data_IF_526647470537
#
_entry.id   IF_526647470537
#
_cell.length_a   1.000
_cell.length_b   1.000
_cell.length_c   1.000
_cell.angle_alpha   90.00
_cell.angle_beta   90.00
_cell.angle_gamma   90.00
#
_symmetry.space_group_name_H-M   'P 1'
#
loop_
_entity.id
_entity.type
_entity.pdbx_description
1 polymer ?
#
# COMPACT_ATOMS: atom_id res chain seq x y z
N UNK A 1 -10.53 -35.78 -33.77
CA UNK A 1 -8.85 -35.50 -34.08
C UNK A 1 -8.11 -35.16 -32.77
N UNK A 2 -7.45 -35.80 -32.62
CA UNK A 2 -6.91 -35.31 -30.99
C UNK A 2 -5.40 -35.14 -31.82
N UNK A 3 -4.38 -34.12 -31.02
CA UNK A 3 -3.54 -33.94 -31.26
C UNK A 3 -3.22 -32.67 -30.02
N UNK A 4 -2.39 -34.03 -29.17
CA UNK A 4 -1.50 -33.66 -28.23
C UNK A 4 -0.43 -32.58 -28.32
N UNK A 5 0.52 -32.44 -27.40
CA UNK A 5 1.69 -31.59 -27.63
C UNK A 5 2.18 -31.90 -26.07
N UNK A 6 2.71 -32.59 -25.86
CA UNK A 6 4.10 -32.87 -24.96
C UNK A 6 5.31 -32.60 -25.21
N UNK A 7 6.17 -31.77 -24.79
CA UNK A 7 7.87 -31.91 -24.03
C UNK A 7 8.77 -30.69 -24.75
N UNK A 8 9.01 -29.85 -23.55
CA UNK A 8 10.13 -29.45 -22.81
C UNK A 8 10.68 -28.69 -23.86
N UNK A 9 11.68 -27.66 -23.82
CA UNK A 9 12.60 -27.08 -24.78
C UNK A 9 13.02 -26.08 -23.61
N UNK A 10 13.96 -26.73 -22.57
CA UNK A 10 14.88 -25.51 -21.66
C UNK A 10 14.82 -24.33 -22.04
N UNK A 11 14.64 -23.09 -21.51
CA UNK A 11 15.22 -21.47 -22.02
C UNK A 11 15.70 -21.45 -20.21
N UNK A 12 16.54 -21.21 -19.81
CA UNK A 12 17.61 -20.58 -18.66
C UNK A 12 17.45 -18.85 -18.89
N UNK A 13 16.95 -17.95 -18.27
CA UNK A 13 17.00 -16.90 -17.67
C UNK A 13 18.39 -16.28 -17.28
N UNK A 14 18.70 -16.03 -18.41
CA UNK A 14 20.00 -14.91 -18.45
C UNK A 14 19.60 -13.41 -17.98
N UNK A 15 19.59 -13.23 -17.27
CA UNK A 15 19.41 -11.61 -16.16
C UNK A 15 20.35 -10.35 -17.20
N UNK A 16 19.43 -9.71 -17.85
CA UNK A 16 20.20 -8.19 -18.65
C UNK A 16 20.93 -7.34 -18.01
N UNK A 17 21.92 -7.30 -17.66
CA UNK A 17 22.66 -6.03 -16.91
C UNK A 17 22.87 -5.21 -18.15
N UNK A 18 22.41 -4.17 -17.81
CA UNK A 18 22.62 -3.03 -18.81
C UNK A 18 23.96 -2.36 -18.53
N UNK A 19 25.13 -2.39 -19.38
CA UNK A 19 26.38 -1.64 -19.52
C UNK A 19 26.26 -0.28 -20.35
N UNK A 20 26.19 0.60 -20.09
CA UNK A 20 26.96 1.82 -21.21
C UNK A 20 27.27 2.49 -20.52
N UNK A 21 28.74 2.97 -20.82
CA UNK A 21 29.59 4.10 -19.96
C UNK A 21 31.09 3.34 -19.79
N UNK A 22 31.70 2.73 -20.72
CA UNK A 22 33.29 2.72 -20.52
C UNK A 22 34.09 3.64 -21.84
N UNK A 23 34.46 5.07 -21.42
CA UNK A 23 36.10 5.06 -22.05
C UNK A 23 36.47 6.74 -20.77
N UNK A 24 37.23 6.20 -20.57
CA UNK A 24 38.98 6.77 -20.59
C UNK A 24 39.94 6.43 -19.76
N UNK A 25 40.86 5.71 -20.36
CA UNK A 25 42.16 5.44 -19.47
C UNK A 25 43.39 6.51 -18.98
N UNK A 26 43.62 6.83 -18.04
CA UNK A 26 44.72 6.70 -17.63
C UNK A 26 45.77 6.00 -16.56
N UNK A 27 46.83 5.32 -16.51
CA UNK A 27 47.10 4.56 -15.26
C UNK A 27 48.06 5.22 -14.86
N UNK A 28 47.79 5.30 -13.14
CA UNK A 28 49.33 4.99 -12.45
C UNK A 28 49.18 4.21 -10.95
N UNK A 29 49.82 3.08 -10.40
CA UNK A 29 50.54 3.04 -9.65
C UNK A 29 48.94 2.13 -8.76
N UNK A 30 49.00 0.71 -8.28
CA UNK A 30 49.44 -0.10 -7.68
C UNK A 30 49.70 0.01 -5.83
N UNK A 31 48.59 -0.35 -5.13
CA UNK A 31 49.23 -1.13 -3.92
C UNK A 31 47.72 -1.64 -3.33
N UNK A 32 47.07 -2.64 -3.22
CA UNK A 32 47.77 -4.08 -3.00
C UNK A 32 46.65 -3.95 -1.50
N UNK A 33 45.12 -4.51 -1.22
CA UNK A 33 45.60 -5.17 -0.46
C UNK A 33 43.66 -5.88 -0.07
N UNK A 34 43.68 -7.18 -0.12
CA UNK A 34 42.10 -8.14 -0.17
C UNK A 34 41.69 -7.50 1.12
N UNK A 35 40.35 -6.98 1.48
CA UNK A 35 39.16 -7.65 3.05
C UNK A 35 37.81 -7.86 2.49
N UNK A 36 37.44 -8.96 2.90
CA UNK A 36 35.72 -9.30 3.00
C UNK A 36 34.64 -8.30 3.39
N UNK A 37 33.71 -8.84 2.20
CA UNK A 37 32.34 -8.03 2.70
C UNK A 37 32.09 -8.45 3.88
N UNK A 38 31.25 -6.96 4.54
CA UNK A 38 30.15 -7.16 5.76
C UNK A 38 28.97 -6.23 5.54
N UNK A 39 28.23 -7.02 5.33
CA UNK A 39 26.84 -5.91 5.56
C UNK A 39 26.68 -5.13 6.76
N UNK A 40 26.31 -3.58 6.35
CA UNK A 40 26.06 -3.43 7.81
C UNK A 40 24.24 -2.83 7.52
N UNK A 41 23.85 -3.36 8.78
CA UNK A 41 22.56 -3.18 8.94
C UNK A 41 22.64 -2.27 10.59
N UNK A 42 22.17 -0.67 10.46
CA UNK A 42 22.01 0.12 11.49
C UNK A 42 20.63 -0.47 12.06
N UNK A 43 20.39 -0.59 13.47
CA UNK A 43 19.73 -0.49 14.15
C UNK A 43 20.32 -0.21 15.30
N UNK A 44 19.85 1.28 16.17
CA UNK A 44 20.67 2.09 16.99
C UNK A 44 19.48 1.69 18.41
N UNK A 45 19.50 0.90 19.05
CA UNK A 45 18.94 0.95 20.32
C UNK A 45 19.40 1.34 21.46
N UNK A 46 18.62 2.01 22.59
CA UNK A 46 19.40 2.58 23.52
C UNK A 46 18.34 2.38 24.98
N UNK A 47 19.12 1.64 25.59
CA UNK A 47 19.02 1.03 26.93
C UNK A 47 20.35 0.95 27.71
N UNK A 48 20.85 1.19 28.85
CA UNK A 48 21.87 1.58 29.73
C UNK A 48 21.10 1.64 30.91
N UNK A 49 20.55 0.50 32.13
CA UNK A 49 21.35 0.19 32.95
C UNK A 49 22.55 1.04 34.63
N UNK A 50 21.46 0.66 35.22
CA UNK A 50 22.44 0.48 36.61
C UNK A 50 21.64 -0.25 37.38
N UNK A 51 22.74 -1.13 38.55
CA UNK A 51 22.16 -2.01 39.22
C UNK A 51 23.04 -1.98 40.46
N UNK A 52 22.02 -2.74 41.20
CA UNK A 52 22.39 -3.25 42.53
C UNK A 52 22.45 -2.54 43.90
N UNK A 53 22.18 -2.65 44.82
CA UNK A 53 22.32 -3.13 45.95
C UNK A 53 21.26 -3.65 47.73
N UNK A 54 20.60 -4.60 47.56
CA UNK A 54 20.03 -4.97 49.42
C UNK A 54 20.77 -4.56 50.43
N UNK A 55 20.54 -4.48 51.26
CA UNK A 55 20.73 -4.63 53.03
C UNK A 55 20.42 -3.73 53.79
N UNK A 56 19.42 -4.38 54.70
CA UNK A 56 19.22 -4.07 56.17
C UNK A 56 20.04 -3.31 57.03
N UNK A 57 19.24 -2.85 58.24
CA UNK A 57 19.55 -2.10 59.52
C UNK A 57 20.46 -2.96 60.25
N UNK A 58 21.06 -2.23 61.33
CA UNK A 58 21.78 -1.96 62.69
C UNK A 58 22.87 -1.31 62.98
N UNK A 59 23.06 -0.62 64.04
CA UNK A 59 23.93 0.09 64.57
C UNK A 59 24.04 -0.48 65.94
N UNK A 60 25.52 -0.61 66.28
CA UNK A 60 26.01 -0.69 67.97
C UNK A 60 27.17 0.30 67.77
N UNK A 61 27.66 0.62 68.70
CA UNK A 61 28.80 1.55 69.00
C UNK A 61 29.07 0.78 69.91
N UNK A 62 30.45 1.25 70.53
CA UNK A 62 31.46 0.06 71.23
C UNK A 62 32.48 0.07 72.21
N UNK A 63 33.13 -0.97 72.57
CA UNK A 63 34.67 -1.31 73.44
C UNK A 63 34.33 -0.68 74.88
N UNK A 64 35.13 -1.47 75.79
CA UNK A 64 36.41 -2.14 74.97
C UNK A 64 36.97 -3.18 76.66
N UNK A 65 38.23 -3.54 75.88
CA UNK A 65 39.28 -4.91 76.69
C UNK A 65 39.31 -4.39 78.09
N UNK A 66 39.62 -5.67 78.60
CA UNK A 66 41.26 -6.13 79.06
C UNK A 66 41.37 -7.81 79.31
N UNK A 67 42.94 -7.94 80.19
CA UNK A 67 43.44 -9.20 80.09
C UNK A 67 43.28 -9.97 80.90
N UNK A 68 43.66 -11.41 81.28
CA UNK A 68 44.56 -12.09 81.65
C UNK A 68 44.18 -13.89 82.14
N UNK A 69 44.71 -14.45 81.23
CA UNK A 69 45.77 -16.12 81.71
C UNK A 69 45.13 -16.46 82.84
N UNK A 70 45.22 -17.84 82.71
CA UNK A 70 45.20 -19.34 83.47
C UNK A 70 44.70 -19.93 84.67
N UNK A 71 44.03 -21.33 84.54
CA UNK A 71 44.61 -22.46 85.11
C UNK A 71 43.33 -22.88 86.36
N UNK A 72 43.12 -23.86 86.74
CA UNK A 72 43.05 -24.94 86.46
C UNK A 72 42.17 -26.10 86.47
N UNK A 73 41.77 -26.86 86.58
CA UNK A 73 40.47 -27.97 86.76
C UNK A 73 40.34 -28.73 85.91
N UNK A 74 40.18 -30.05 86.52
CA UNK A 74 40.12 -31.42 86.01
C UNK A 74 38.73 -32.04 85.76
N UNK A 75 38.44 -32.76 84.87
CA UNK A 75 37.32 -34.01 85.07
C UNK A 75 36.02 -34.08 84.92
N UNK A 76 35.70 -35.11 83.96
CA UNK A 76 34.23 -35.92 83.97
C UNK A 76 32.99 -35.35 83.00
N UNK A 77 33.02 -36.06 82.10
CA UNK A 77 31.57 -36.10 81.32
C UNK A 77 30.93 -37.67 81.77
N UNK A 78 29.86 -37.06 82.52
CA UNK A 78 28.49 -38.00 82.64
C UNK A 78 27.51 -37.53 81.64
N UNK A 79 27.44 -38.91 80.53
CA UNK A 79 26.27 -38.47 79.78
C UNK A 79 24.87 -38.84 80.94
N UNK A 80 23.83 -38.11 80.50
CA UNK A 80 22.70 -38.40 80.69
C UNK A 80 21.68 -38.53 79.49
N UNK A 81 21.11 -39.42 78.31
CA UNK A 81 19.79 -39.64 77.78
C UNK A 81 18.96 -39.44 78.21
N UNK A 82 18.30 -38.22 77.50
CA UNK A 82 17.10 -37.85 76.91
C UNK A 82 16.58 -37.60 75.13
N UNK A 83 15.33 -38.63 75.04
CA UNK A 83 15.23 -38.74 73.52
C UNK A 83 14.81 -37.77 72.90
N UNK A 84 15.37 -36.77 72.21
CA UNK A 84 14.13 -35.55 71.59
C UNK A 84 13.66 -36.46 70.19
N UNK A 85 12.70 -36.45 70.43
CA UNK A 85 11.45 -37.09 69.03
C UNK A 85 12.04 -36.22 67.97
N UNK A 86 12.57 -37.06 66.74
CA UNK A 86 12.74 -36.86 65.72
C UNK A 86 10.97 -36.30 65.24
N UNK A 87 11.05 -34.88 64.54
CA UNK A 87 9.80 -34.24 63.61
C UNK A 87 10.01 -35.25 62.48
N UNK A 88 9.58 -36.15 61.90
CA UNK A 88 9.19 -36.11 60.70
C UNK A 88 9.19 -35.38 59.91
N UNK A 89 9.83 -34.30 58.51
CA UNK A 89 9.30 -33.90 58.16
C UNK A 89 7.73 -34.29 57.11
N UNK A 90 6.99 -33.63 57.17
CA UNK A 90 5.50 -33.73 55.98
C UNK A 90 6.06 -33.60 54.82
N UNK A 91 5.93 -34.71 54.39
CA UNK A 91 5.73 -34.87 52.65
C UNK A 91 5.14 -33.63 51.93
N UNK A 92 5.76 -33.22 51.46
CA UNK A 92 5.35 -31.39 50.67
C UNK A 92 4.06 -31.54 49.42
N UNK A 93 3.21 -32.00 50.15
CA UNK A 93 1.76 -31.71 48.97
C UNK A 93 1.29 -30.82 48.71
N UNK A 94 1.47 -29.45 48.84
CA UNK A 94 1.79 -28.13 48.17
C UNK A 94 1.93 -28.18 47.07
N UNK A 95 3.36 -28.75 46.98
CA UNK A 95 3.69 -28.55 45.41
C UNK A 95 3.13 -29.81 44.49
N UNK A 96 2.15 -30.83 44.80
CA UNK A 96 1.48 -30.82 43.48
C UNK A 96 -0.04 -30.66 42.78
N UNK A 97 -0.75 -30.38 44.49
CA UNK A 97 -1.71 -29.10 43.91
C UNK A 97 -1.43 -27.51 43.24
N UNK A 98 -0.45 -27.12 43.08
CA UNK A 98 0.08 -26.13 42.55
C UNK A 98 0.60 -26.29 40.82
N UNK A 99 1.19 -27.67 40.80
CA UNK A 99 1.13 -28.07 39.41
C UNK A 99 0.17 -28.82 38.62
N UNK A 100 -0.85 -29.60 39.26
CA UNK A 100 -2.08 -29.98 38.89
C UNK A 100 -3.21 -28.38 38.23
N UNK A 101 -3.02 -27.12 39.43
CA UNK A 101 -3.56 -26.25 38.91
C UNK A 101 -2.85 -25.59 37.57
N UNK A 102 -1.39 -25.31 37.42
CA UNK A 102 -0.74 -24.99 36.64
C UNK A 102 -1.08 -25.53 35.40
N UNK A 103 -1.37 -27.09 35.42
CA UNK A 103 -1.57 -27.76 33.69
C UNK A 103 -3.25 -27.71 33.75
N UNK A 104 -4.21 -27.43 34.51
CA UNK A 104 -5.40 -27.02 34.06
C UNK A 104 -5.74 -25.48 33.72
N UNK A 105 -5.00 -24.72 33.87
CA UNK A 105 -4.75 -23.21 33.89
C UNK A 105 -3.88 -23.16 32.06
N UNK A 106 -3.17 -24.30 32.06
CA UNK A 106 -2.38 -24.37 30.71
C UNK A 106 -3.22 -24.81 29.46
N UNK A 107 -3.80 -25.71 30.55
CA UNK A 107 -5.13 -26.73 29.34
C UNK A 107 -5.94 -25.55 29.05
N UNK A 108 -6.60 -24.90 30.35
CA UNK A 108 -7.41 -23.89 29.66
C UNK A 108 -7.45 -23.22 28.81
N UNK A 109 -5.99 -22.58 28.96
CA UNK A 109 -5.28 -21.13 27.87
C UNK A 109 -5.58 -21.81 26.62
N UNK A 110 -4.84 -23.27 26.24
CA UNK A 110 -4.59 -24.26 25.08
C UNK A 110 -5.51 -24.13 24.80
N UNK A 111 -7.07 -24.42 25.55
CA UNK A 111 -8.66 -24.38 24.51
C UNK A 111 -9.07 -23.35 24.52
N UNK A 112 -9.06 -22.56 24.80
CA UNK A 112 -9.19 -21.23 24.91
C UNK A 112 -8.71 -20.19 23.31
N UNK A 113 -7.58 -20.50 23.22
CA UNK A 113 -6.77 -20.17 22.20
C UNK A 113 -7.37 -20.88 20.60
N UNK A 114 -7.36 -22.33 21.31
CA UNK A 114 -7.94 -23.48 20.02
C UNK A 114 -9.34 -22.51 19.48
N UNK A 115 -10.33 -22.31 20.78
CA UNK A 115 -11.51 -21.81 20.55
C UNK A 115 -11.37 -20.74 19.95
N UNK A 116 -10.66 -19.60 20.26
CA UNK A 116 -10.45 -18.18 19.53
C UNK A 116 -10.21 -18.24 18.24
N UNK A 117 -9.03 -19.25 17.54
CA UNK A 117 -8.44 -19.99 16.01
C UNK A 117 -9.64 -20.40 15.35
N UNK A 118 -10.39 -21.31 15.97
CA UNK A 118 -11.20 -21.78 15.23
C UNK A 118 -12.76 -20.57 15.03
N UNK A 119 -13.17 -20.14 16.24
CA UNK A 119 -14.06 -19.19 16.02
C UNK A 119 -13.57 -18.17 14.58
N UNK A 120 -12.54 -17.72 15.33
CA UNK A 120 -11.49 -16.80 13.64
C UNK A 120 -11.85 -17.69 12.65
N UNK A 121 -11.10 -18.51 12.52
CA UNK A 121 -10.93 -19.43 10.82
C UNK A 121 -12.47 -19.57 10.16
N UNK A 122 -13.51 -19.74 11.39
CA UNK A 122 -14.90 -20.14 10.74
C UNK A 122 -15.38 -18.52 10.52
N UNK A 123 -15.55 -17.66 11.05
CA UNK A 123 -16.12 -16.15 10.42
C UNK A 123 -15.42 -15.71 9.28
N UNK A 124 -14.35 -15.88 9.19
CA UNK A 124 -13.09 -15.84 7.56
C UNK A 124 -13.70 -16.63 6.92
N UNK A 125 -13.71 -17.91 6.92
CA UNK A 125 -14.47 -18.78 5.83
C UNK A 125 -15.70 -18.73 5.64
N UNK A 126 -16.85 -18.09 6.66
CA UNK A 126 -18.30 -17.69 6.19
C UNK A 126 -18.38 -16.66 5.52
N UNK A 127 -17.07 -15.92 5.24
CA UNK A 127 -17.34 -14.90 4.46
C UNK A 127 -16.26 -14.55 3.01
N UNK A 128 -16.09 -15.77 2.63
CA UNK A 128 -15.89 -16.27 1.72
C UNK A 128 -17.20 -16.78 0.70
N UNK A 129 -17.55 -15.94 -0.44
CA UNK A 129 -18.25 -16.62 -1.54
C UNK A 129 -18.42 -17.87 -1.72
N UNK A 130 -19.68 -18.32 -2.59
CA UNK A 130 -19.45 -19.47 -3.19
C UNK A 130 -19.10 -19.18 -4.66
N UNK A 131 -17.81 -19.60 -4.75
CA UNK A 131 -17.52 -19.88 -6.43
C UNK A 131 -17.50 -20.60 -7.84
N UNK A 132 -18.15 -22.29 -6.84
CA UNK A 132 -18.48 -23.35 -7.71
C UNK A 132 -19.75 -24.05 -7.47
N UNK A 133 -20.01 -24.14 -8.60
CA UNK A 133 -21.30 -25.06 -8.24
C UNK A 133 -22.23 -23.90 -9.25
N UNK A 134 -23.71 -23.95 -8.95
CA UNK A 134 -24.95 -23.32 -9.60
C UNK A 134 -25.52 -22.80 -8.47
N UNK A 135 -25.65 -21.36 -8.63
CA UNK A 135 -26.60 -20.38 -8.14
C UNK A 135 -27.63 -20.21 -8.75
N UNK A 136 -29.01 -19.93 -8.36
CA UNK A 136 -29.68 -19.03 -8.36
C UNK A 136 -30.32 -17.60 -7.94
N UNK A 137 -29.70 -17.27 -8.91
CA UNK A 137 -29.78 -15.27 -8.92
C UNK A 137 -31.21 -15.08 -9.16
N UNK A 138 -31.82 -14.19 -8.75
CA UNK A 138 -32.85 -13.75 -9.16
C UNK A 138 -32.83 -12.16 -9.83
N UNK A 139 -33.01 -11.93 -11.41
CA UNK A 139 -32.47 -11.14 -12.26
C UNK A 139 -31.75 -11.03 -13.86
N UNK A 140 -31.35 -12.74 -13.47
CA UNK A 140 -30.83 -13.18 -14.87
C UNK A 140 -32.01 -13.30 -15.65
N UNK A 141 -32.14 -13.38 -17.01
CA UNK A 141 -33.13 -14.18 -18.05
C UNK A 141 -32.80 -15.06 -18.42
N UNK A 142 -31.68 -15.54 -18.55
CA UNK A 142 -31.39 -16.63 -19.05
C UNK A 142 -29.93 -16.95 -18.28
N UNK A 143 -29.46 -18.42 -18.06
CA UNK A 143 -28.23 -18.82 -17.65
C UNK A 143 -27.14 -18.12 -17.73
N UNK A 144 -26.58 -17.65 -17.07
CA UNK A 144 -24.47 -16.90 -17.60
C UNK A 144 -23.67 -18.03 -16.87
N UNK A 145 -22.69 -18.47 -17.47
CA UNK A 145 -21.27 -18.76 -17.08
C UNK A 145 -20.31 -18.64 -16.69
N UNK A 146 -19.36 -18.45 -15.21
CA UNK A 146 -18.52 -17.46 -15.13
C UNK A 146 -17.38 -19.11 -14.60
N UNK A 147 -16.48 -19.05 -15.49
CA UNK A 147 -15.21 -19.84 -15.16
C UNK A 147 -14.00 -19.22 -14.90
N UNK A 148 -13.38 -19.50 -13.51
CA UNK A 148 -12.26 -19.09 -13.51
C UNK A 148 -11.43 -20.04 -13.58
N UNK A 149 -9.82 -19.11 -13.87
CA UNK A 149 -8.61 -19.90 -14.16
C UNK A 149 -7.70 -20.10 -13.10
N UNK A 150 -6.69 -20.31 -13.12
CA UNK A 150 -5.48 -20.47 -12.13
C UNK A 150 -5.62 -19.73 -11.07
N UNK A 151 -5.87 -18.39 -11.56
CA UNK A 151 -5.42 -16.97 -11.03
C UNK A 151 -6.66 -16.23 -10.52
N UNK A 152 -7.80 -17.28 -10.65
CA UNK A 152 -9.21 -16.53 -10.04
C UNK A 152 -9.60 -15.81 -11.16
N UNK A 153 -9.16 -15.35 -12.10
CA UNK A 153 -9.53 -14.56 -13.76
C UNK A 153 -10.76 -15.16 -13.70
N UNK A 154 -11.99 -14.48 -13.95
CA UNK A 154 -13.33 -14.69 -14.45
C UNK A 154 -13.29 -14.58 -16.04
N UNK A 155 -13.96 -14.99 -16.64
CA UNK A 155 -14.49 -15.10 -18.00
C UNK A 155 -16.31 -15.42 -17.66
N UNK A 156 -16.77 -14.67 -18.60
CA UNK A 156 -18.09 -14.56 -17.96
C UNK A 156 -19.07 -14.93 -19.81
N UNK A 157 -19.49 -15.72 -19.75
CA UNK A 157 -20.28 -15.53 -20.77
C UNK A 157 -22.14 -15.74 -20.60
N UNK A 158 -22.84 -15.13 -21.33
CA UNK A 158 -24.37 -15.32 -21.18
C UNK A 158 -24.76 -14.59 -22.47
N UNK A 159 -26.01 -14.72 -22.26
CA UNK A 159 -27.11 -15.46 -24.27
C UNK A 159 -27.12 -13.59 -24.16
N UNK A 160 -27.32 -12.44 -23.31
CA UNK A 160 -27.50 -11.02 -23.63
C UNK A 160 -26.35 -9.81 -22.93
N UNK A 161 -26.33 -9.16 -23.39
CA UNK A 161 -25.81 -7.77 -22.86
C UNK A 161 -26.23 -7.70 -21.68
N UNK A 162 -27.29 -7.74 -21.32
CA UNK A 162 -28.41 -7.70 -20.00
C UNK A 162 -27.75 -8.14 -19.15
N UNK A 163 -27.78 -9.79 -19.21
CA UNK A 163 -27.41 -10.55 -18.39
C UNK A 163 -25.49 -10.47 -17.96
N UNK A 164 -24.77 -10.37 -19.09
CA UNK A 164 -23.24 -10.30 -19.39
C UNK A 164 -23.27 -9.13 -17.98
N UNK A 165 -23.83 -7.51 -18.25
CA UNK A 165 -23.31 -7.17 -17.40
C UNK A 165 -23.61 -7.15 -16.03
N UNK A 166 -25.33 -7.92 -15.75
CA UNK A 166 -25.32 -8.22 -14.51
C UNK A 166 -24.62 -8.97 -13.81
N UNK A 167 -24.26 -10.22 -14.86
CA UNK A 167 -23.29 -11.28 -13.98
C UNK A 167 -22.17 -10.61 -13.70
N UNK A 168 -21.68 -9.65 -14.29
CA UNK A 168 -20.00 -9.03 -14.53
C UNK A 168 -20.28 -8.14 -12.91
N UNK A 169 -21.44 -7.57 -12.84
CA UNK A 169 -22.07 -6.73 -11.50
C UNK A 169 -21.78 -7.97 -10.35
N UNK A 170 -22.34 -9.08 -10.14
CA UNK A 170 -22.10 -9.69 -9.18
C UNK A 170 -20.81 -10.32 -9.10
N UNK A 171 -20.34 -10.47 -9.90
CA UNK A 171 -18.87 -11.68 -9.95
C UNK A 171 -18.23 -10.55 -9.47
N UNK A 172 -17.96 -8.80 -10.00
CA UNK A 172 -17.11 -7.96 -9.23
C UNK A 172 -17.31 -7.72 -7.58
N UNK A 173 -18.55 -8.15 -7.09
CA UNK A 173 -18.90 -7.89 -6.14
C UNK A 173 -18.49 -8.58 -5.20
N UNK A 174 -18.95 -10.36 -6.07
CA UNK A 174 -18.23 -11.10 -5.63
C UNK A 174 -16.65 -11.29 -5.04
N UNK A 175 -16.07 -10.52 -5.76
CA UNK A 175 -14.55 -10.63 -5.41
C UNK A 175 -14.15 -9.62 -4.62
N UNK A 176 -14.87 -8.11 -4.98
CA UNK A 176 -14.28 -7.20 -4.41
C UNK A 176 -15.14 -5.93 -3.88
N UNK A 177 -16.50 -6.56 -2.85
CA UNK A 177 -17.70 -5.56 -2.64
C UNK A 177 -17.24 -4.48 -1.32
N UNK A 178 -16.05 -4.95 -0.94
CA UNK A 178 -15.61 -3.92 -0.07
C UNK A 178 -14.84 -2.89 -0.63
N UNK A 179 -13.75 -3.07 -1.62
CA UNK A 179 -13.10 -2.47 -2.21
C UNK A 179 -14.22 -1.27 -3.14
N UNK A 180 -15.29 -1.80 -3.48
CA UNK A 180 -16.02 -1.00 -4.32
C UNK A 180 -16.65 0.13 -3.50
N UNK A 181 -17.64 -0.37 -1.98
CA UNK A 181 -17.85 0.61 -1.56
C UNK A 181 -16.99 1.90 -1.02
N UNK A 182 -15.93 1.10 -0.35
CA UNK A 182 -14.36 2.03 -0.20
C UNK A 182 -14.22 3.11 -1.52
N UNK A 183 -13.80 2.35 -2.67
CA UNK A 183 -14.05 3.61 -3.69
C UNK A 183 -14.93 4.18 -3.51
N UNK A 184 -16.37 3.96 -3.68
CA UNK A 184 -17.49 4.93 -4.30
C UNK A 184 -17.66 6.39 -3.39
N UNK A 185 -17.37 5.73 -2.07
CA UNK A 185 -17.25 6.39 -0.37
C UNK A 185 -15.86 7.76 -0.47
N UNK A 186 -14.81 7.01 -1.01
CA UNK A 186 -13.55 7.66 -1.18
C UNK A 186 -13.60 8.86 -2.28
N UNK A 187 -14.26 8.40 -3.52
CA UNK A 187 -14.36 9.25 -4.41
C UNK A 187 -16.24 10.28 -4.01
N UNK A 188 -16.72 9.76 -3.29
CA UNK A 188 -17.62 10.78 -2.85
C UNK A 188 -17.85 11.80 -1.81
N UNK A 189 -16.29 11.93 -1.19
CA UNK A 189 -16.19 12.25 0.34
C UNK A 189 -17.41 11.60 1.34
N UNK A 190 -16.87 10.27 1.25
CA UNK A 190 -18.08 9.93 2.72
C UNK A 190 -17.35 8.57 3.28
N UNK A 191 -15.91 8.80 3.03
CA UNK A 191 -15.17 7.73 3.40
C UNK A 191 -15.16 7.56 4.97
N UNK A 192 -15.20 9.12 5.55
CA UNK A 192 -15.08 9.63 6.96
C UNK A 192 -16.15 8.88 7.97
N UNK A 193 -17.50 8.36 7.18
CA UNK A 193 -18.82 7.82 7.49
C UNK A 193 -18.23 6.24 8.53
N UNK A 194 -17.12 5.78 7.86
CA UNK A 194 -16.76 4.32 8.05
C UNK A 194 -15.63 4.40 8.44
N UNK A 195 -14.34 5.00 7.96
CA UNK A 195 -13.58 4.98 8.87
C UNK A 195 -12.48 5.71 9.97
N UNK A 196 -13.96 6.93 10.17
CA UNK A 196 -14.30 8.22 11.23
C UNK A 196 -13.00 9.20 10.38
N UNK A 197 -12.97 10.01 11.86
CA UNK A 197 -12.71 11.81 11.23
C UNK A 197 -11.57 12.06 10.60
N UNK A 198 -10.81 10.87 10.66
CA UNK A 198 -9.09 11.44 9.94
C UNK A 198 -9.16 11.18 8.49
N UNK A 199 -10.42 11.20 7.39
CA UNK A 199 -10.82 11.34 6.28
C UNK A 199 -11.57 12.69 6.07
N UNK A 200 -11.52 13.51 7.10
CA UNK A 200 -12.62 14.74 6.98
C UNK A 200 -11.77 15.52 6.14
N UNK A 201 -10.90 15.70 5.79
CA UNK A 201 -10.02 17.25 5.18
C UNK A 201 -10.10 16.24 4.01
N UNK A 202 -10.09 15.13 3.78
CA UNK A 202 -10.10 14.26 2.55
C UNK A 202 -11.22 14.75 1.91
N UNK A 203 -12.66 13.86 2.33
CA UNK A 203 -14.09 14.49 1.75
C UNK A 203 -14.68 15.56 1.75
N UNK A 204 -14.29 16.88 2.38
CA UNK A 204 -14.33 17.95 2.18
C UNK A 204 -13.74 18.09 0.76
N UNK A 205 -12.85 17.94 0.43
CA UNK A 205 -11.79 18.03 -1.14
C UNK A 205 -13.04 17.27 -2.15
N UNK A 206 -13.01 15.85 -1.93
CA UNK A 206 -13.65 15.41 -2.77
C UNK A 206 -15.22 16.27 -3.15
N UNK A 207 -15.53 16.55 -1.67
CA UNK A 207 -17.18 17.49 -2.08
C UNK A 207 -16.70 18.81 -2.76
N UNK A 208 -16.08 19.63 -2.95
CA UNK A 208 -15.58 20.29 -3.40
C UNK A 208 -15.47 19.77 -4.78
N UNK A 209 -14.68 18.97 -5.29
CA UNK A 209 -14.69 18.23 -6.54
C UNK A 209 -15.86 18.40 -7.36
N UNK A 210 -16.73 17.58 -6.34
CA UNK A 210 -18.03 17.32 -6.88
C UNK A 210 -18.31 16.25 -7.80
N UNK A 211 -17.49 15.66 -7.28
CA UNK A 211 -17.43 13.94 -8.88
C UNK A 211 -18.71 13.46 -8.85
N UNK A 212 -19.76 13.42 -7.75
CA UNK A 212 -20.87 12.53 -7.56
C UNK A 212 -21.84 13.33 -8.53
N UNK A 213 -21.84 14.41 -8.69
CA UNK A 213 -22.74 15.84 -9.00
C UNK A 213 -22.25 15.45 -10.55
N UNK A 214 -21.08 15.78 -11.01
CA UNK A 214 -20.64 14.77 -12.17
C UNK A 214 -20.96 13.60 -12.88
N UNK A 215 -20.78 12.76 -11.64
CA UNK A 215 -21.01 11.45 -11.84
C UNK A 215 -22.88 11.14 -12.55
N UNK A 216 -23.77 11.70 -11.56
CA UNK A 216 -24.88 11.77 -11.57
C UNK A 216 -25.14 12.75 -13.23
N UNK A 217 -24.60 13.94 -13.49
CA UNK A 217 -25.03 14.25 -14.77
C UNK A 217 -24.67 13.26 -16.09
N UNK A 218 -23.50 12.79 -15.47
CA UNK A 218 -23.08 11.40 -16.95
C UNK A 218 -24.26 10.79 -17.21
N UNK A 219 -24.95 9.79 -15.91
CA UNK A 219 -26.15 8.97 -16.25
C UNK A 219 -26.80 9.73 -16.98
N UNK A 220 -27.20 11.13 -16.37
CA UNK A 220 -28.69 11.90 -16.99
C UNK A 220 -28.32 11.74 -18.72
N UNK A 221 -27.00 12.49 -19.02
CA UNK A 221 -27.11 12.74 -20.34
C UNK A 221 -26.46 11.41 -20.68
N UNK A 222 -26.34 10.00 -20.55
CA UNK A 222 -26.05 9.06 -21.78
C UNK A 222 -27.74 8.68 -22.09
N UNK A 223 -27.11 7.82 -23.50
CA UNK A 223 -28.35 6.93 -23.99
C UNK A 223 -29.14 6.45 -23.08
N UNK A 224 -30.20 5.66 -23.72
CA UNK A 224 -31.14 5.01 -22.90
C UNK A 224 -30.31 3.75 -22.98
N UNK A 225 -29.89 2.76 -23.58
CA UNK A 225 -28.81 1.79 -24.15
C UNK A 225 -27.40 2.18 -22.85
N UNK A 226 -26.63 3.14 -23.04
CA UNK A 226 -25.39 2.81 -21.93
C UNK A 226 -26.13 3.28 -20.79
N UNK A 227 -27.45 3.81 -20.40
CA UNK A 227 -28.32 3.64 -19.22
C UNK A 227 -28.42 2.41 -18.22
N UNK A 228 -28.82 1.65 -19.35
CA UNK A 228 -29.01 0.16 -19.08
C UNK A 228 -28.35 -0.70 -18.87
N UNK A 229 -26.96 -0.51 -19.32
CA UNK A 229 -25.90 -1.07 -19.23
C UNK A 229 -25.56 -1.15 -17.38
N UNK A 230 -25.27 0.01 -17.27
CA UNK A 230 -25.02 0.66 -15.99
C UNK A 230 -25.68 0.53 -14.85
N UNK A 231 -27.04 0.41 -15.04
CA UNK A 231 -28.31 -0.45 -14.26
C UNK A 231 -28.43 -1.80 -14.45
N UNK A 232 -27.93 -2.41 -15.00
CA UNK A 232 -27.88 -3.99 -15.44
C UNK A 232 -26.58 -4.33 -14.26
N UNK A 233 -25.23 -3.50 -14.14
CA UNK A 233 -24.30 -3.75 -13.61
C UNK A 233 -25.09 -3.53 -11.73
N UNK A 234 -25.87 -2.56 -11.67
CA UNK A 234 -25.78 -2.31 -10.69
C UNK A 234 -26.54 -3.68 -10.44
N UNK A 235 -27.48 -3.80 -10.74
CA UNK A 235 -28.88 -5.39 -10.33
C UNK A 235 -27.90 -6.21 -9.69
N UNK A 236 -26.65 -6.62 -10.65
CA UNK A 236 -25.82 -8.02 -10.18
C UNK A 236 -25.33 -7.55 -9.02
N UNK A 237 -24.61 -6.53 -9.02
CA UNK A 237 -24.10 -5.87 -7.42
C UNK A 237 -25.12 -5.99 -6.50
N UNK A 238 -25.70 -5.62 -6.39
CA UNK A 238 -27.11 -5.31 -5.52
C UNK A 238 -28.09 -6.82 -5.35
N UNK A 239 -27.63 -7.76 -6.07
CA UNK A 239 -28.06 -9.25 -6.15
C UNK A 239 -27.52 -10.18 -4.95
N UNK A 240 -25.60 -9.87 -5.48
CA UNK A 240 -24.86 -10.10 -4.09
C UNK A 240 -25.35 -9.52 -3.31
N UNK A 241 -25.40 -8.61 -2.78
CA UNK A 241 -25.31 -7.45 -1.45
C UNK A 241 -26.36 -8.00 -0.75
N UNK A 242 -27.73 -8.64 -1.40
CA UNK A 242 -28.92 -8.90 -1.19
C UNK A 242 -28.61 -10.65 -0.24
N UNK A 243 -28.05 -11.22 -1.10
CA UNK A 243 -27.82 -12.66 -1.14
C UNK A 243 -26.75 -13.07 0.02
N UNK A 244 -26.05 -11.69 1.01
CA UNK A 244 -24.72 -12.03 1.34
C UNK A 244 -24.77 -11.26 2.57
N UNK A 245 -26.11 -10.49 2.92
CA UNK A 245 -26.52 -9.83 4.02
C UNK A 245 -25.35 -10.25 5.60
N UNK A 246 -25.95 -11.69 5.86
CA UNK A 246 -25.52 -11.88 6.89
C UNK A 246 -24.01 -12.56 6.62
N UNK A 247 -23.52 -12.87 5.58
CA UNK A 247 -21.85 -12.83 5.70
C UNK A 247 -21.34 -11.91 4.29
N UNK A 248 -21.38 -10.95 5.46
CA UNK A 248 -20.57 -9.93 4.57
C UNK A 248 -18.83 -9.97 4.26
N UNK A 249 -18.23 -9.69 3.24
CA UNK A 249 -16.41 -9.95 3.37
C UNK A 249 -16.33 -8.98 5.23
N UNK A 250 -14.98 -9.58 5.81
CA UNK A 250 -14.86 -9.81 6.81
C UNK A 250 -14.67 -8.10 7.31
N UNK A 251 -13.89 -6.71 6.57
CA UNK A 251 -13.81 -5.41 6.63
C UNK A 251 -14.84 -4.81 7.07
N UNK A 252 -16.42 -5.20 6.80
CA UNK A 252 -17.77 -4.55 6.97
C UNK A 252 -18.07 -5.25 8.78
N UNK A 253 -17.61 -6.36 8.82
CA UNK A 253 -18.14 -7.03 9.97
C UNK A 253 -17.32 -6.26 11.10
N UNK A 254 -15.87 -6.00 10.98
CA UNK A 254 -14.53 -5.19 11.82
C UNK A 254 -14.94 -3.98 11.84
N UNK A 255 -15.43 -3.32 10.89
CA UNK A 255 -15.97 -1.90 10.61
C UNK A 255 -17.56 -1.37 10.95
N UNK A 256 -18.27 -3.02 11.60
CA UNK A 256 -19.19 -2.65 11.98
C UNK A 256 -20.97 -1.98 11.35
N UNK A 257 -20.86 -1.73 9.86
CA UNK A 257 -21.24 -1.19 9.00
C UNK A 257 -22.00 -2.31 7.72
N UNK A 258 -22.95 -1.88 6.96
CA UNK A 258 -23.70 -2.77 5.81
C UNK A 258 -23.23 -2.01 4.34
N UNK A 259 -22.70 -1.96 3.30
CA UNK A 259 -22.91 -1.73 2.09
C UNK A 259 -24.13 -1.15 2.16
N UNK A 260 -24.73 0.58 0.85
CA UNK A 260 -25.28 0.55 0.81
C UNK A 260 -25.46 -0.29 -0.58
N UNK A 261 -27.01 0.10 -1.34
CA UNK A 261 -26.97 -0.14 -2.64
C UNK A 261 -26.37 0.60 -3.42
N UNK A 262 -26.41 -0.45 -4.58
CA UNK A 262 -25.20 0.16 -5.75
C UNK A 262 -26.26 0.94 -6.98
N UNK A 263 -25.74 2.06 -7.35
CA UNK A 263 -26.29 2.62 -8.32
C UNK A 263 -25.71 2.81 -9.32
N UNK A 264 -26.40 2.87 -10.73
CA UNK A 264 -25.67 3.27 -11.88
C UNK A 264 -24.69 4.84 -11.81
N UNK A 265 -24.92 5.17 -10.67
CA UNK A 265 -24.37 6.63 -10.31
C UNK A 265 -22.92 6.38 -9.82
N UNK A 266 -23.29 5.20 -8.80
CA UNK A 266 -21.44 4.98 -8.14
C UNK A 266 -20.48 4.53 -9.51
N UNK A 267 -21.19 3.47 -10.78
CA UNK A 267 -20.72 3.08 -11.33
C UNK A 267 -19.44 4.26 -12.09
N UNK A 268 -20.33 5.44 -12.62
CA UNK A 268 -19.93 6.36 -13.32
C UNK A 268 -19.23 7.21 -12.55
N UNK A 269 -19.14 7.49 -10.71
CA UNK A 269 -18.11 7.73 -9.77
C UNK A 269 -16.69 6.81 -9.42
N UNK A 270 -17.08 5.76 -10.35
CA UNK A 270 -15.39 5.09 -10.12
C UNK A 270 -14.82 6.03 -11.18
N UNK A 271 -15.23 5.80 -12.57
CA UNK A 271 -14.86 6.53 -13.57
C UNK A 271 -14.27 7.66 -13.55
N UNK A 272 -15.24 8.85 -13.04
CA UNK A 272 -14.39 10.26 -12.56
C UNK A 272 -13.51 10.16 -11.57
N UNK A 273 -13.95 9.73 -10.82
CA UNK A 273 -12.49 9.13 -9.76
C UNK A 273 -11.08 8.60 -10.40
N UNK A 274 -11.43 8.00 -11.14
CA UNK A 274 -10.19 7.02 -12.21
C UNK A 274 -9.71 8.13 -13.07
N UNK A 275 -10.19 9.27 -13.69
CA UNK A 275 -10.35 10.29 -14.20
C UNK A 275 -9.16 11.70 -13.61
N UNK A 276 -9.82 11.75 -11.95
CA UNK A 276 -9.39 12.72 -11.32
C UNK A 276 -7.61 12.07 -10.99
N UNK A 277 -7.47 10.61 -10.91
CA UNK A 277 -5.84 10.38 -9.99
C UNK A 277 -4.96 9.98 -11.15
N UNK A 278 -5.80 9.93 -12.78
CA UNK A 278 -4.78 9.70 -13.72
C UNK A 278 -4.46 11.18 -14.83
N UNK A 279 -5.01 12.20 -14.37
CA UNK A 279 -5.27 13.55 -15.14
C UNK A 279 -4.42 14.54 -14.86
N UNK A 280 -4.59 15.47 -13.28
CA UNK A 280 -4.21 16.44 -13.25
C UNK A 280 -3.88 16.48 -11.50
N UNK A 281 -3.08 17.02 -10.93
CA UNK A 281 -2.37 17.29 -9.18
C UNK A 281 -2.73 18.75 -9.41
N UNK A 282 -4.06 19.19 -8.75
CA UNK A 282 -4.39 20.67 -8.92
C UNK A 282 -3.42 21.42 -7.57
N UNK A 283 -2.87 20.44 -6.88
CA UNK A 283 -1.17 21.04 -6.06
C UNK A 283 0.13 21.63 -7.21
N UNK A 284 -0.07 20.38 -8.40
CA UNK A 284 1.22 21.08 -8.85
C UNK A 284 0.77 22.37 -9.76
N UNK A 285 -0.51 22.04 -10.30
CA UNK A 285 -0.43 23.75 -11.26
C UNK A 285 -0.63 24.96 -10.23
N UNK A 286 -0.96 25.11 -9.13
CA UNK A 286 -1.23 26.00 -8.20
C UNK A 286 0.55 26.20 -7.68
N UNK A 287 1.52 25.08 -7.35
CA UNK A 287 3.01 25.18 -6.95
C UNK A 287 3.44 25.80 -8.58
N UNK A 288 2.58 25.50 -9.43
CA UNK A 288 4.00 26.45 -10.89
C UNK A 288 3.02 27.95 -10.80
N UNK A 289 1.77 28.17 -10.40
CA UNK A 289 1.33 29.38 -10.69
C UNK A 289 2.41 30.62 -9.29
N UNK A 290 2.83 29.81 -8.18
CA UNK A 290 3.49 30.52 -6.79
C UNK A 290 4.89 30.70 -7.48
N UNK A 291 5.26 29.80 -8.38
CA UNK A 291 6.62 30.00 -9.03
C UNK A 291 6.37 30.96 -9.99
N UNK A 292 5.74 30.87 -10.83
CA UNK A 292 5.38 32.13 -11.77
C UNK A 292 5.36 33.54 -11.24
N UNK A 293 4.82 33.70 -10.18
CA UNK A 293 4.63 35.13 -9.55
C UNK A 293 5.35 35.27 -8.98
N UNK A 294 6.72 34.39 -8.44
CA UNK A 294 7.78 35.10 -7.99
C UNK A 294 9.08 35.44 -8.66
N UNK A 295 9.11 34.12 -9.87
CA UNK A 295 10.38 34.21 -10.72
C UNK A 295 10.01 34.67 -11.81
N UNK A 296 8.62 34.76 -12.35
CA UNK A 296 8.22 36.09 -13.41
C UNK A 296 8.46 34.72 -14.78
N UNK A 297 7.64 34.77 -15.88
CA UNK A 297 7.34 34.06 -16.96
C UNK A 297 8.91 33.18 -17.86
N UNK A 298 9.61 34.33 -17.62
CA UNK A 298 10.88 33.62 -18.65
C UNK A 298 11.37 32.26 -17.72
N UNK A 299 12.30 32.72 -16.44
CA UNK A 299 12.29 31.38 -15.51
C UNK A 299 11.54 30.43 -15.10
N UNK A 300 10.17 30.41 -14.84
CA UNK A 300 9.36 29.37 -14.93
C UNK A 300 9.30 28.65 -16.49
N UNK A 301 9.47 29.08 -17.56
CA UNK A 301 9.80 28.57 -18.48
C UNK A 301 11.05 27.36 -18.70
N UNK A 302 11.78 28.00 -18.10
CA UNK A 302 12.96 27.25 -18.11
C UNK A 302 12.59 26.27 -17.25
N UNK A 303 11.84 26.20 -15.74
CA UNK A 303 11.94 25.22 -15.26
C UNK A 303 10.79 23.93 -15.58
N UNK A 304 9.30 24.97 -16.23
CA UNK A 304 8.43 23.71 -16.89
C UNK A 304 8.23 23.86 -18.43
N UNK A 305 9.43 22.96 -18.74
CA UNK A 305 9.42 22.94 -20.31
C UNK A 305 8.21 22.61 -20.40
N UNK A 306 7.38 22.78 -21.41
CA UNK A 306 5.91 21.84 -21.80
C UNK A 306 6.50 21.36 -22.97
N UNK A 307 7.39 21.53 -23.61
CA UNK A 307 7.48 20.71 -24.78
C UNK A 307 9.19 20.51 -24.99
N UNK A 308 9.37 19.40 -25.62
CA UNK A 308 10.88 18.76 -25.74
C UNK A 308 11.33 18.58 -27.23
N UNK A 309 12.05 19.18 -27.89
CA UNK A 309 12.16 19.29 -29.39
C UNK A 309 12.40 17.88 -29.58
N UNK A 310 13.01 16.47 -28.56
CA UNK A 310 12.37 15.06 -28.77
C UNK A 310 11.23 14.58 -28.94
N UNK A 311 10.13 15.48 -28.10
CA UNK A 311 9.06 15.23 -28.12
C UNK A 311 8.23 14.91 -29.63
N UNK A 312 7.49 13.64 -30.05
CA UNK A 312 7.33 12.82 -31.09
C UNK A 312 5.71 12.77 -31.11
N UNK A 313 5.27 13.80 -31.27
CA UNK A 313 3.36 13.66 -31.46
C UNK A 313 2.90 13.08 -32.51
N UNK A 314 2.41 11.60 -32.58
CA UNK A 314 1.73 10.66 -33.02
C UNK A 314 1.06 11.27 -34.18
N UNK A 315 0.90 12.20 -34.17
CA UNK A 315 0.30 13.23 -35.91
C UNK A 315 1.59 13.57 -36.74
N UNK A 316 2.47 13.56 -35.95
CA UNK A 316 3.85 14.62 -37.11
C UNK A 316 4.83 13.91 -37.50
N UNK A 317 4.98 13.39 -38.71
CA UNK A 317 5.58 12.81 -39.18
C UNK A 317 7.24 13.28 -39.38
N UNK A 318 8.11 13.24 -38.25
CA UNK A 318 9.85 13.91 -38.37
C UNK A 318 10.73 13.02 -38.76
N UNK A 319 12.07 13.64 -39.24
CA UNK A 319 13.13 13.12 -39.84
C UNK A 319 13.44 11.82 -39.20
N UNK A 320 14.18 10.88 -39.41
CA UNK A 320 15.31 9.78 -38.54
C UNK A 320 16.00 10.75 -37.50
N UNK A 321 16.08 9.93 -36.28
CA UNK A 321 16.76 9.95 -34.72
C UNK A 321 18.07 10.76 -35.22
N UNK A 322 18.59 9.88 -36.08
CA UNK A 322 20.36 9.93 -36.56
C UNK A 322 20.46 11.72 -36.77
N UNK A 323 19.15 12.06 -37.75
CA UNK A 323 19.27 13.35 -38.19
C UNK A 323 19.03 14.70 -37.23
N UNK A 324 18.70 14.08 -35.75
CA UNK A 324 18.17 15.48 -35.47
C UNK A 324 19.49 16.39 -34.24
N UNK A 325 19.86 17.33 -34.47
CA UNK A 325 20.36 18.38 -33.81
C UNK A 325 19.76 19.61 -33.34
N UNK A 326 19.87 19.76 -31.58
CA UNK A 326 19.67 20.27 -30.72
C UNK A 326 19.40 21.57 -31.58
N UNK A 327 17.97 22.36 -31.97
CA UNK A 327 17.98 23.84 -32.42
C UNK A 327 18.78 24.72 -31.77
N UNK A 328 19.76 25.19 -32.56
CA UNK A 328 20.65 26.08 -32.50
C UNK A 328 19.82 27.03 -31.28
N UNK A 329 20.89 27.54 -30.14
CA UNK A 329 19.78 27.82 -28.99
C UNK A 329 19.11 29.54 -29.76
N UNK A 330 18.26 29.37 -29.39
CA UNK A 330 17.56 30.48 -29.69
C UNK A 330 18.10 32.09 -29.74
N UNK A 331 18.28 32.09 -30.82
CA UNK A 331 19.06 33.47 -30.85
C UNK A 331 17.77 34.39 -31.18
N UNK A 332 17.96 35.19 -29.46
CA UNK A 332 16.92 36.23 -28.41
C UNK A 332 15.84 36.98 -29.66
N UNK A 333 14.94 36.00 -29.25
CA UNK A 333 14.00 36.95 -29.94
C UNK A 333 13.55 38.50 -29.94
N UNK A 334 13.86 39.32 -30.63
CA UNK A 334 13.38 40.43 -30.19
C UNK A 334 12.03 41.11 -30.26
N UNK A 335 11.53 40.52 -29.64
CA UNK A 335 10.16 40.72 -29.44
C UNK A 335 9.85 42.08 -28.31
N UNK A 336 9.26 42.79 -29.03
CA UNK A 336 9.24 44.55 -28.71
C UNK A 336 7.84 44.33 -26.97
N UNK A 337 8.85 44.08 -26.02
CA UNK A 337 8.08 44.28 -24.77
C UNK A 337 7.49 45.84 -24.35
N UNK A 338 6.56 46.19 -25.20
CA UNK A 338 6.02 47.54 -24.76
C UNK A 338 4.57 47.79 -24.75
N UNK A 339 4.25 46.83 -23.57
CA UNK A 339 3.00 46.61 -22.70
C UNK A 339 2.82 45.56 -21.86
N UNK A 340 2.25 46.76 -20.45
CA UNK A 340 2.07 45.86 -19.71
C UNK A 340 3.53 45.92 -18.36
N UNK A 341 4.51 46.80 -18.51
CA UNK A 341 5.70 47.17 -17.75
C UNK A 341 4.65 47.86 -16.45
N UNK A 342 4.14 47.12 -15.57
CA UNK A 342 4.20 46.73 -14.26
C UNK A 342 4.90 46.81 -13.71
N UNK A 343 6.38 47.39 -12.93
CA UNK A 343 7.23 47.03 -12.71
C UNK A 343 7.38 46.53 -11.03
N UNK A 344 7.00 45.68 -11.30
CA UNK A 344 7.23 44.10 -9.88
C UNK A 344 8.93 44.50 -9.54
N UNK A 345 9.67 45.33 -8.79
CA UNK A 345 11.09 45.06 -8.96
C UNK A 345 11.80 43.94 -8.26
N UNK A 346 11.78 43.17 -9.50
CA UNK A 346 13.18 41.75 -9.37
C UNK A 346 14.34 42.33 -8.74
N UNK A 347 14.21 41.86 -7.55
CA UNK A 347 15.32 41.55 -6.57
C UNK A 347 16.00 40.86 -7.21
N UNK A 348 17.68 41.27 -7.96
CA UNK A 348 18.35 40.83 -8.32
C UNK A 348 19.44 39.73 -7.78
N UNK A 349 19.24 40.07 -6.36
CA UNK A 349 19.86 39.54 -5.55
C UNK A 349 19.04 37.98 -4.62
N UNK A 350 18.58 37.35 -4.96
CA UNK A 350 17.77 36.33 -4.86
C UNK A 350 18.78 34.94 -5.09
N UNK A 351 19.51 34.61 -3.98
CA UNK A 351 19.76 33.58 -4.12
C UNK A 351 19.10 31.99 -3.91
N UNK A 352 19.43 30.78 -4.71
CA UNK A 352 19.31 29.69 -4.78
C UNK A 352 18.50 29.35 -3.34
N UNK A 353 19.51 29.84 -2.16
CA UNK A 353 19.10 29.79 -0.79
C UNK A 353 18.31 30.30 -0.79
N UNK A 354 18.24 31.93 -0.75
CA UNK A 354 16.81 32.80 -0.35
C UNK A 354 15.14 32.31 -0.69
N UNK A 355 15.47 32.36 -2.36
CA UNK A 355 14.17 31.25 -2.94
C UNK A 355 13.84 29.73 -1.52
N UNK A 356 14.68 29.20 -1.41
CA UNK A 356 14.30 27.74 -0.60
C UNK A 356 14.16 27.81 0.59
N UNK A 357 14.62 29.30 1.18
CA UNK A 357 14.16 29.46 2.51
C UNK A 357 13.09 30.13 2.67
N UNK A 358 12.69 30.91 1.29
CA UNK A 358 10.74 31.43 1.56
C UNK A 358 9.98 30.23 1.49
N UNK A 359 10.72 29.67 1.03
CA UNK A 359 9.57 27.70 0.80
C UNK A 359 10.14 26.91 2.04
N UNK A 360 9.67 27.66 2.98
CA UNK A 360 10.05 26.30 4.44
C UNK A 360 9.54 24.83 3.92
N UNK A 361 10.02 24.00 3.77
CA UNK A 361 9.39 22.65 4.00
C UNK A 361 8.02 22.29 2.97
N UNK A 362 7.53 23.29 2.59
CA UNK A 362 6.15 23.06 1.67
C UNK A 362 7.37 22.24 0.13
N UNK A 363 8.01 21.21 0.06
CA UNK A 363 8.21 20.24 -1.31
C UNK A 363 8.32 21.18 -2.54
N UNK A 364 9.03 22.27 -2.33
CA UNK A 364 8.86 23.30 -3.77
C UNK A 364 9.52 22.00 -4.62
N UNK A 365 10.17 20.88 -4.43
CA UNK A 365 10.71 19.81 -5.15
C UNK A 365 9.86 18.74 -4.41
N UNK A 366 8.88 18.13 -5.10
CA UNK A 366 7.88 17.12 -4.69
C UNK A 366 8.75 15.77 -4.43
N UNK A 367 9.51 15.73 -2.79
CA UNK A 367 10.12 14.18 -2.99
C UNK A 367 9.42 13.27 -3.67
N UNK A 368 7.87 13.27 -4.00
CA UNK A 368 7.03 12.28 -5.03
C UNK A 368 8.43 12.16 -5.69
N UNK A 369 8.49 10.40 -6.13
CA UNK A 369 9.72 10.14 -7.29
C UNK A 369 8.74 10.52 -8.65
N UNK A 370 9.41 11.18 -9.20
CA UNK A 370 9.58 11.40 -11.02
C UNK A 370 7.81 10.61 -11.78
N UNK A 371 6.77 11.79 -11.99
CA UNK A 371 5.81 10.86 -12.60
C UNK A 371 6.27 9.56 -13.27
N UNK A 372 6.13 8.70 -13.33
CA UNK A 372 7.05 7.56 -13.86
C UNK A 372 5.58 7.34 -15.13
N UNK A 373 6.45 7.99 -16.51
CA UNK A 373 5.26 7.97 -17.50
C UNK A 373 5.39 6.66 -18.16
N UNK A 374 4.12 6.10 -18.54
CA UNK A 374 3.96 4.49 -19.11
C UNK A 374 4.33 4.43 -20.58
N UNK A 375 4.61 3.15 -21.03
CA UNK A 375 4.85 2.79 -22.13
C UNK A 375 3.28 2.24 -22.94
N UNK A 376 3.16 2.63 -24.19
CA UNK A 376 1.97 1.80 -25.30
C UNK A 376 3.23 2.18 -26.66
N UNK A 377 2.74 0.46 -27.42
CA UNK A 377 3.29 0.38 -28.51
C UNK A 377 2.16 -0.18 -29.89
N UNK A 378 2.31 0.28 -30.65
CA UNK A 378 1.38 -0.77 -32.00
C UNK A 378 2.32 -0.89 -32.85
N UNK A 379 2.71 -1.97 -33.22
CA UNK A 379 3.59 -2.70 -34.06
C UNK A 379 2.40 -3.03 -35.73
N UNK A 380 2.36 -2.74 -36.36
CA UNK A 380 1.63 -3.00 -37.85
C UNK A 380 1.83 -3.66 -38.36
N UNK A 381 0.93 -5.31 -38.83
CA UNK A 381 0.96 -6.46 -39.10
C UNK A 381 2.34 -6.59 -40.24
N UNK A 382 2.51 -5.90 -40.74
CA UNK A 382 3.52 -5.63 -42.00
C UNK A 382 4.83 -6.21 -41.11
N UNK A 383 5.04 -6.12 -39.96
CA UNK A 383 6.35 -6.07 -39.43
C UNK A 383 6.20 -7.51 -38.22
N UNK A 384 5.08 -8.29 -38.65
CA UNK A 384 4.65 -9.28 -37.61
C UNK A 384 5.05 -10.34 -38.20
N UNK A 385 5.29 -11.75 -37.75
CA UNK A 385 5.07 -13.19 -37.92
C UNK A 385 4.03 -13.60 -38.76
N UNK A 386 2.89 -13.04 -38.18
CA UNK A 386 1.21 -13.33 -38.09
C UNK A 386 0.62 -12.89 -39.19
N UNK A 387 1.24 -11.64 -39.76
CA UNK A 387 0.81 -10.53 -40.59
C UNK A 387 -0.75 -9.98 -40.05
N UNK A 388 -0.70 -10.11 -38.30
CA UNK A 388 -1.48 -9.44 -37.61
C UNK A 388 -1.02 -8.10 -36.64
N UNK A 389 -1.59 -7.09 -36.17
CA UNK A 389 -1.12 -6.15 -35.98
C UNK A 389 -0.53 -6.43 -34.28
N UNK A 390 0.28 -5.95 -33.51
CA UNK A 390 0.29 -5.79 -32.32
C UNK A 390 0.22 -4.96 -31.50
N UNK A 391 -0.46 -4.86 -30.44
CA UNK A 391 -0.84 -3.71 -29.43
C UNK A 391 -0.08 -4.29 -27.83
N UNK A 392 0.21 -3.47 -27.25
CA UNK A 392 0.94 -3.49 -25.92
C UNK A 392 0.79 -2.18 -25.16
N UNK A 393 -0.12 -2.52 -24.20
CA UNK A 393 -0.67 -1.41 -23.24
C UNK A 393 0.38 -1.78 -21.86
N UNK A 394 1.23 -0.75 -21.75
CA UNK A 394 2.49 -1.19 -20.15
C UNK A 394 1.96 -0.05 -19.07
N UNK A 395 1.31 0.11 -19.17
CA UNK A 395 0.79 0.93 -17.81
C UNK A 395 1.84 0.90 -16.09
N UNK A 396 2.58 1.96 -16.19
CA UNK A 396 3.40 2.31 -15.08
C UNK A 396 2.25 2.83 -13.59
N UNK A 397 1.50 1.83 -13.21
CA UNK A 397 0.74 2.34 -12.01
C UNK A 397 1.61 1.39 -10.52
N UNK A 398 1.37 2.56 -9.43
CA UNK A 398 2.13 1.71 -8.85
C UNK A 398 1.15 0.45 -7.85
N UNK A 399 2.34 -0.37 -7.57
CA UNK A 399 1.20 -1.71 -6.79
C UNK A 399 0.94 -0.99 -5.57
N UNK A 400 -0.46 -1.34 -5.62
CA UNK A 400 -1.38 -0.83 -4.54
C UNK A 400 -2.16 -2.34 -3.96
N UNK A 401 -3.08 -1.79 -2.69
CA UNK A 401 -3.77 -3.11 -2.37
C UNK A 401 -4.89 -2.67 -1.84
N UNK A 402 -5.97 -2.52 -1.93
CA UNK A 402 -6.76 -3.21 -3.19
C UNK A 402 -5.97 -1.82 -4.16
N UNK A 403 -5.61 -2.91 -5.33
CA UNK A 403 -5.45 -2.36 -6.75
C UNK A 403 -6.59 -1.54 -8.02
N UNK A 404 -6.65 -0.98 -8.19
CA UNK A 404 -7.23 -0.16 -9.19
C UNK A 404 -7.70 -0.88 -10.35
#
# INVERSE_FOLDING_TARGET
>A
MILTFRECAKLRRFAGVNEVGARSRNPERSRGIRLRRFAGVNEVGARSRNPERSRGIDTIIPRPACFAINSTGHDLTIQSRIPMATSTPVPALQKRHSLVVAVCLLVALLLAIFALGFGLRSAVRSALPQLDGTLTVPGLSAPAKVIRDQHGFPTIQAASLDDLFFAQGYVTAQDRLFQMDGTRRFAAGELSEVVGNGQLDHDRQQRILGLRVAARKTIENSSAEERSHFEAYARGVNAFIESHRNQLPIEFRILRYSPKAWTSEDSALIGAYMIEELSTSPRHTLTREKIFAKLGPELTNDLYVNSSWRDRLPTVSRPNLDQETPPKARQKATTSHDALAGSVPIAHDLTVNDICAEFPQERVFDDRPMALGSNSWVVSGAHTVTGKPLLSNDMHLGQQMPNL
#
